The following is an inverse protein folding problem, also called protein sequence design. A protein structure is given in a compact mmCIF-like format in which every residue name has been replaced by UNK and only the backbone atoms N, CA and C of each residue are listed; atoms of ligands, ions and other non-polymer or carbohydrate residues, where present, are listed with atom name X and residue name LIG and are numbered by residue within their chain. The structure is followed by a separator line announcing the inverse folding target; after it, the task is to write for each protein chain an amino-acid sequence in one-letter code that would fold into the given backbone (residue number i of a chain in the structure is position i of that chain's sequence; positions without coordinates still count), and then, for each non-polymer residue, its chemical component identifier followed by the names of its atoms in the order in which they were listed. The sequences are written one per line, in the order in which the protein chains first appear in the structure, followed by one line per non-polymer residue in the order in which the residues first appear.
data_IF_854603699882
#
_entry.id   IF_854603699882
#
_cell.length_a   1.000
_cell.length_b   1.000
_cell.length_c   1.000
_cell.angle_alpha   90.00
_cell.angle_beta   90.00
_cell.angle_gamma   90.00
#
_symmetry.space_group_name_H-M   'P 1'
#
loop_
_entity.id
_entity.type
_entity.pdbx_description
1 polymer ?
#
# COMPACT_ATOMS: atom_id res chain seq x y z
N UNK A 1 12.84 2.32 -12.32
CA UNK A 1 11.64 2.03 -12.73
C UNK A 1 10.78 1.27 -11.93
N UNK A 2 9.97 1.82 -10.76
CA UNK A 2 9.34 1.20 -9.79
C UNK A 2 8.60 -0.12 -10.82
N UNK A 3 8.95 -1.32 -10.91
CA UNK A 3 7.72 -2.72 -11.25
C UNK A 3 6.48 -2.80 -10.85
N UNK A 4 5.21 -2.73 -11.55
CA UNK A 4 3.91 -2.80 -10.95
C UNK A 4 3.42 -3.50 -10.04
N UNK A 5 4.65 -4.72 -9.48
CA UNK A 5 3.98 -5.69 -8.40
C UNK A 5 3.75 -4.82 -7.25
N UNK A 6 5.13 -4.08 -6.72
CA UNK A 6 5.24 -3.29 -5.13
C UNK A 6 4.09 -2.42 -5.43
N UNK A 7 3.31 -2.27 -6.24
CA UNK A 7 2.07 -0.98 -6.32
C UNK A 7 1.05 -1.41 -5.42
N UNK A 8 0.98 -3.06 -5.79
CA UNK A 8 -0.27 -3.68 -5.20
C UNK A 8 -0.15 -4.01 -3.90
N UNK A 9 0.79 -4.17 -2.99
CA UNK A 9 1.72 -4.42 -1.95
C UNK A 9 1.43 -2.69 -1.09
N UNK A 10 1.35 -1.99 -1.86
CA UNK A 10 1.54 -0.46 -1.21
C UNK A 10 -0.22 -0.11 -1.08
N UNK A 11 -0.94 -0.49 -2.17
CA UNK A 11 -2.61 -0.18 -2.38
C UNK A 11 -2.52 -1.15 -1.11
N UNK A 12 -2.53 -2.89 -0.64
CA UNK A 12 -2.94 -3.68 0.10
C UNK A 12 -2.33 -2.90 1.34
N UNK A 13 -1.31 -2.00 1.89
CA UNK A 13 -0.78 -1.45 2.85
C UNK A 13 -2.34 -0.71 3.51
N UNK A 14 -2.71 0.19 2.93
CA UNK A 14 -3.70 1.55 2.87
C UNK A 14 -5.06 0.76 2.79
N UNK A 15 -5.33 0.06 1.95
CA UNK A 15 -6.84 -0.47 1.94
C UNK A 15 -6.76 -1.47 4.01
N UNK A 16 -6.26 -2.22 3.74
CA UNK A 16 -5.54 -3.14 4.75
C UNK A 16 -6.24 -1.97 6.42
N UNK A 17 -5.74 -0.70 6.45
CA UNK A 17 -5.61 0.29 7.73
C UNK A 17 -6.85 0.70 7.39
N UNK A 18 -7.33 0.64 6.27
CA UNK A 18 -8.87 1.55 6.43
C UNK A 18 -10.03 0.43 6.41
N UNK A 19 -10.11 -0.58 6.24
CA UNK A 19 -10.85 -1.61 6.55
C UNK A 19 -10.90 -2.30 7.95
N UNK A 20 -9.42 -2.30 8.47
CA UNK A 20 -9.45 -2.36 10.27
C UNK A 20 -10.04 -1.12 10.88
N UNK A 21 -9.57 -0.09 10.54
CA UNK A 21 -10.30 0.88 10.98
C UNK A 21 -11.72 1.20 10.99
N UNK A 22 -12.67 1.23 9.81
CA UNK A 22 -13.80 0.82 10.12
C UNK A 22 -14.40 -0.50 9.87
N UNK A 23 -14.53 -1.22 10.99
CA UNK A 23 -14.30 -3.06 11.40
C UNK A 23 -15.26 -3.31 10.34
N UNK A 24 -14.45 -2.90 9.05
CA UNK A 24 -15.06 -3.68 8.01
C UNK A 24 -14.16 -5.39 7.98
N UNK A 25 -14.91 -6.69 7.11
CA UNK A 25 -13.93 -7.43 7.20
C UNK A 25 -13.18 -7.72 5.16
N UNK A 26 -12.24 -8.04 5.08
CA UNK A 26 -11.67 -8.49 4.00
C UNK A 26 -12.05 -9.79 3.54
N UNK A 27 -12.74 -9.96 2.76
CA UNK A 27 -12.99 -11.14 2.11
C UNK A 27 -11.94 -11.43 1.00
N UNK A 28 -11.12 -12.34 0.73
CA UNK A 28 -10.43 -13.17 -0.32
C UNK A 28 -11.49 -14.33 -0.81
N UNK A 29 -12.06 -14.82 -2.13
CA UNK A 29 -11.37 -15.72 -2.62
C UNK A 29 -10.41 -16.54 -2.67
N UNK A 30 -10.05 -17.70 -2.72
CA UNK A 30 -8.61 -18.50 -2.78
C UNK A 30 -8.22 -18.40 -3.84
N UNK A 31 -7.67 -17.11 -4.85
CA UNK A 31 -7.41 -16.58 -5.95
C UNK A 31 -5.66 -17.25 -5.72
N UNK A 32 -5.29 -18.79 -6.18
CA UNK A 32 -3.80 -19.21 -5.89
C UNK A 32 -3.50 -18.52 -7.34
N UNK A 33 -2.57 -18.21 -7.36
CA UNK A 33 -1.41 -17.22 -8.23
C UNK A 33 -0.09 -18.44 -8.00
N UNK A 34 -0.36 -19.22 -9.04
CA UNK A 34 0.77 -19.82 -9.67
C UNK A 34 1.84 -19.17 -10.41
N UNK A 35 3.19 -18.81 -9.63
CA UNK A 35 3.97 -17.95 -10.37
C UNK A 35 5.12 -19.16 -10.59
N UNK A 36 4.79 -19.75 -11.86
CA UNK A 36 5.63 -20.57 -12.63
C UNK A 36 6.66 -20.10 -13.25
N UNK A 37 7.59 -19.16 -12.85
CA UNK A 37 8.63 -18.68 -13.24
C UNK A 37 9.76 -18.25 -12.51
N UNK A 38 10.49 -19.52 -11.82
CA UNK A 38 10.96 -19.72 -10.35
C UNK A 38 12.56 -19.93 -10.89
N UNK A 39 13.24 -19.02 -11.99
CA UNK A 39 14.47 -19.71 -12.10
C UNK A 39 14.95 -18.10 -11.34
N UNK A 40 15.93 -18.37 -10.06
CA UNK A 40 16.42 -18.03 -8.73
C UNK A 40 15.98 -16.74 -7.94
N UNK A 41 15.24 -17.96 -7.32
CA UNK A 41 14.57 -17.03 -5.90
C UNK A 41 15.25 -16.01 -5.25
N UNK A 42 16.59 -16.87 -5.27
CA UNK A 42 17.71 -15.72 -4.12
C UNK A 42 18.06 -14.55 -4.96
N UNK A 43 18.29 -14.71 -6.35
CA UNK A 43 18.98 -13.72 -7.25
C UNK A 43 17.59 -12.62 -7.06
N UNK A 44 16.27 -12.89 -7.12
CA UNK A 44 15.23 -11.96 -7.11
C UNK A 44 14.88 -11.69 -5.92
N UNK A 45 14.73 -12.07 -4.96
CA UNK A 45 14.92 -11.73 -3.38
C UNK A 45 16.13 -10.49 -3.37
N UNK A 46 17.42 -10.41 -3.62
CA UNK A 46 18.32 -10.02 -3.74
C UNK A 46 17.94 -8.77 -4.31
N UNK A 47 17.64 -8.58 -5.30
CA UNK A 47 16.84 -7.50 -6.30
C UNK A 47 15.59 -6.65 -5.92
N UNK A 48 14.74 -7.07 -4.74
CA UNK A 48 13.81 -6.80 -4.56
C UNK A 48 14.13 -6.21 -3.01
N UNK A 49 15.51 -6.26 -2.61
CA UNK A 49 15.35 -6.45 -0.89
C UNK A 49 15.51 -4.86 -0.26
N UNK A 50 15.97 -3.93 -1.14
CA UNK A 50 15.84 -2.42 -0.93
C UNK A 50 14.24 -2.03 -1.41
N UNK A 51 13.31 -2.77 -1.71
CA UNK A 51 11.82 -2.46 -1.94
C UNK A 51 11.32 -3.13 -0.58
N UNK A 52 11.41 -3.89 -0.72
CA UNK A 52 11.33 -4.83 0.56
C UNK A 52 11.12 -3.77 1.76
N UNK A 53 12.44 -3.06 2.07
CA UNK A 53 12.65 -2.44 3.54
C UNK A 53 11.63 -0.75 2.90
N UNK A 54 11.60 -0.15 1.96
CA UNK A 54 10.89 0.35 1.51
C UNK A 54 9.70 0.32 1.96
N UNK A 55 8.65 -0.96 1.24
CA UNK A 55 7.35 -1.34 1.56
C UNK A 55 7.16 -1.31 3.21
N UNK A 56 8.42 -1.64 4.29
CA UNK A 56 8.22 -2.16 5.50
C UNK A 56 8.46 -0.78 6.44
N UNK A 57 8.76 0.25 5.96
CA UNK A 57 8.84 2.03 6.26
C UNK A 57 7.65 2.31 6.03
N UNK A 58 7.42 2.53 4.82
CA UNK A 58 5.74 3.10 4.62
C UNK A 58 4.69 2.43 5.39
N UNK A 59 4.60 0.84 5.65
CA UNK A 59 3.91 0.09 6.92
C UNK A 59 4.05 0.87 7.90
N UNK A 60 4.99 0.54 8.80
CA UNK A 60 5.41 1.24 9.89
C UNK A 60 4.65 2.40 10.15
N UNK A 61 4.62 3.46 9.08
CA UNK A 61 4.43 5.08 9.22
C UNK A 61 2.38 4.74 8.74
N UNK A 62 1.93 4.15 8.13
CA UNK A 62 0.63 4.03 8.13
C UNK A 62 0.15 3.18 9.46
N UNK A 63 0.52 2.37 9.95
CA UNK A 63 -0.16 1.98 11.23
C UNK A 63 -0.14 3.02 12.30
N UNK A 64 1.11 3.83 11.87
CA UNK A 64 1.05 4.71 13.39
C UNK A 64 0.15 5.69 13.32
N UNK A 65 -0.72 6.01 12.00
CA UNK A 65 -1.79 7.12 11.57
C UNK A 65 -2.79 6.30 12.56
N UNK A 66 -3.61 7.37 13.25
CA UNK A 66 -5.08 7.46 13.99
C UNK A 66 -6.13 7.87 12.76
N UNK A 67 -6.90 7.02 12.24
CA UNK A 67 -7.87 7.46 11.60
C UNK A 67 -8.53 7.65 12.51
N UNK A 68 -10.00 9.00 12.11
CA UNK A 68 -10.92 9.37 12.53
C UNK A 68 -12.09 9.28 11.70
N UNK A 69 -12.36 9.40 10.58
CA UNK A 69 -12.99 9.25 10.02
C UNK A 69 -14.04 8.13 10.02
N UNK A 70 -15.28 8.17 9.21
CA UNK A 70 -16.20 7.05 9.34
C UNK A 70 -16.12 6.28 8.18
N UNK A 71 -16.37 6.79 6.93
CA UNK A 71 -15.95 7.10 5.56
C UNK A 71 -14.73 6.31 4.59
N UNK A 72 -14.43 5.65 3.79
CA UNK A 72 -13.59 5.04 2.98
C UNK A 72 -13.00 6.49 2.62
N UNK A 73 -13.59 7.42 1.55
CA UNK A 73 -12.87 8.30 1.05
C UNK A 73 -12.31 9.13 1.87
N UNK A 74 -13.09 9.96 3.02
CA UNK A 74 -12.29 11.17 4.00
C UNK A 74 -11.14 9.95 4.60
N UNK A 75 -11.07 8.25 5.10
CA UNK A 75 -9.83 7.84 5.69
C UNK A 75 -9.16 7.86 4.63
N UNK A 76 -8.92 7.57 3.20
CA UNK A 76 -8.01 8.05 2.13
C UNK A 76 -7.38 9.17 2.28
N UNK A 77 -8.01 10.21 2.57
CA UNK A 77 -7.81 11.38 2.83
C UNK A 77 -7.11 12.17 3.75
N UNK A 78 -7.28 11.29 4.75
CA UNK A 78 -6.52 11.32 6.08
C UNK A 78 -5.25 10.56 6.32
N UNK A 79 -5.33 9.65 5.33
CA UNK A 79 -3.86 8.89 5.20
C UNK A 79 -3.32 9.61 4.16
N UNK A 80 -3.28 10.69 3.30
CA UNK A 80 -2.89 10.91 2.17
C UNK A 80 -2.05 12.65 3.00
N UNK A 81 -3.14 13.35 4.09
CA UNK A 81 -2.23 14.20 4.28
C UNK A 81 -1.67 13.48 5.43
N UNK A 82 -1.59 12.50 6.71
CA UNK A 82 -0.99 12.38 7.89
C UNK A 82 -0.04 11.38 7.84
N UNK A 83 -0.17 10.39 6.63
CA UNK A 83 1.34 9.65 6.56
C UNK A 83 2.61 10.42 6.18
N UNK A 84 3.44 10.22 6.61
CA UNK A 84 5.02 10.62 6.42
C UNK A 84 5.64 9.94 5.00
N UNK A 85 5.40 10.03 3.96
CA UNK A 85 5.56 9.21 2.45
C UNK A 85 7.78 9.19 2.73
N UNK A 86 7.65 8.26 2.33
CA UNK A 86 9.14 8.00 2.03
C UNK A 86 9.75 8.91 0.69
N UNK A 87 10.80 9.62 0.80
CA UNK A 87 11.41 10.64 -0.28
C UNK A 87 10.99 10.14 -1.48
N UNK A 88 10.78 10.67 -2.84
CA UNK A 88 10.72 10.21 -4.40
C UNK A 88 9.56 10.53 -5.17
N UNK A 89 9.64 10.93 -5.96
CA UNK A 89 9.09 11.31 -6.85
C UNK A 89 7.88 10.06 -7.09
N UNK A 90 7.81 9.30 -7.18
CA UNK A 90 6.89 8.25 -7.00
C UNK A 90 6.14 8.13 -5.47
N UNK A 91 6.32 8.52 -4.55
CA UNK A 91 5.47 8.45 -3.66
C UNK A 91 4.44 9.85 -3.26
N UNK A 92 4.93 11.14 -4.13
CA UNK A 92 4.51 12.30 -4.53
C UNK A 92 3.16 11.92 -5.41
N UNK A 93 3.32 10.98 -6.47
CA UNK A 93 2.28 10.54 -7.66
C UNK A 93 1.29 9.97 -6.26
N UNK A 94 1.93 9.01 -5.68
CA UNK A 94 0.80 7.88 -4.87
C UNK A 94 0.30 8.89 -3.91
N UNK A 95 0.92 9.71 -3.19
CA UNK A 95 -0.37 10.88 -2.79
C UNK A 95 -1.06 11.37 -3.52
N UNK A 96 -0.95 11.87 -4.38
CA UNK A 96 -1.91 12.57 -5.25
C UNK A 96 -2.72 11.64 -6.07
N UNK A 97 -2.42 9.89 -6.23
CA UNK A 97 -3.39 9.06 -6.66
C UNK A 97 -4.34 8.56 -5.20
N UNK A 98 -3.61 8.69 -4.16
CA UNK A 98 -4.70 8.18 -3.14
C UNK A 98 -5.87 9.33 -3.36
N UNK A 99 -5.17 10.76 -2.80
CA UNK A 99 -6.44 11.93 -3.07
C UNK A 99 -7.55 12.08 -3.56
N UNK A 100 -6.98 11.64 -5.38
CA UNK A 100 -7.91 11.65 -6.31
C UNK A 100 -8.67 10.37 -6.24
N UNK A 101 -8.15 9.29 -5.76
CA UNK A 101 -9.39 8.14 -5.49
C UNK A 101 -10.32 8.12 -4.65
N UNK A 102 -9.71 8.70 -3.59
CA UNK A 102 -10.84 9.95 -2.37
C UNK A 102 -11.74 10.27 -2.89
N UNK A 103 -11.83 11.22 -3.64
CA UNK A 103 -12.94 11.61 -4.47
C UNK A 103 -14.14 10.74 -5.37
N UNK A 104 -13.59 9.84 -6.02
CA UNK A 104 -14.21 8.84 -6.90
C UNK A 104 -15.21 7.83 -6.03
N UNK A 105 -15.58 7.90 -4.67
CA UNK A 105 -16.46 7.34 -3.78
C UNK A 105 -16.77 8.58 -3.12
#
# INVERSE_FOLDING_TARGET
MDSGEFTFIRAGIFAKKIIDHLGFAAVNSSPFVEHRNTAHVFKNLQKEESRIEVNENLHKKVVKVRLKSRDPGSCHKELAGNVEFPPGEYFKILKKAITLWANCY
#
